data_IF_768480628820
#
_entry.id   IF_768480628820
#
_cell.length_a   1.000
_cell.length_b   1.000
_cell.length_c   1.000
_cell.angle_alpha   90.00
_cell.angle_beta   90.00
_cell.angle_gamma   90.00
#
_symmetry.space_group_name_H-M   'P 1'
#
loop_
_entity.id
_entity.type
_entity.pdbx_description
1 polymer ?
#
# COMPACT_ATOMS: atom_id res chain seq x y z
N UNK A 1 2.22 5.16 20.80
CA UNK A 1 2.73 6.40 21.13
C UNK A 1 3.52 6.66 19.77
N UNK A 2 4.44 5.57 19.36
CA UNK A 2 5.51 5.25 18.15
C UNK A 2 4.92 5.31 16.76
N UNK A 3 3.19 4.91 16.87
CA UNK A 3 2.69 4.41 15.61
C UNK A 3 2.54 6.43 15.18
N UNK A 4 1.57 6.92 16.02
CA UNK A 4 1.37 8.18 15.36
C UNK A 4 2.65 9.13 15.16
N UNK A 5 3.21 8.81 15.39
CA UNK A 5 5.07 9.34 15.03
C UNK A 5 5.47 9.09 13.52
N UNK A 6 5.24 7.91 13.20
CA UNK A 6 5.43 7.44 12.00
C UNK A 6 4.66 7.70 10.33
N UNK A 7 3.36 7.95 11.15
CA UNK A 7 2.09 8.06 10.23
C UNK A 7 2.31 9.74 10.22
N UNK A 8 2.44 10.59 10.79
CA UNK A 8 3.09 11.93 10.57
C UNK A 8 4.12 12.00 10.31
N UNK A 9 5.33 11.63 9.97
CA UNK A 9 6.13 11.84 9.64
C UNK A 9 5.77 11.22 8.06
N UNK A 10 5.34 10.46 7.55
CA UNK A 10 4.65 9.97 6.19
C UNK A 10 4.04 10.86 5.68
N UNK A 11 3.08 12.12 6.28
CA UNK A 11 2.24 12.50 6.10
C UNK A 11 3.70 13.99 5.47
N UNK A 12 3.99 14.52 6.27
CA UNK A 12 5.05 15.63 6.01
C UNK A 12 5.71 15.38 5.11
N UNK A 13 6.52 14.12 5.32
CA UNK A 13 7.09 13.71 3.78
C UNK A 13 6.25 13.86 2.44
N UNK A 14 4.52 13.37 2.38
CA UNK A 14 4.23 13.32 1.05
C UNK A 14 3.63 14.63 0.88
N UNK A 15 3.38 15.80 2.08
CA UNK A 15 3.25 16.75 1.72
C UNK A 15 4.51 17.49 1.39
N UNK A 16 5.68 17.19 1.47
CA UNK A 16 6.63 17.98 1.65
C UNK A 16 7.26 17.36 -0.34
N UNK A 17 6.64 16.28 -0.60
CA UNK A 17 7.13 15.77 -2.33
C UNK A 17 5.95 16.45 -3.11
N UNK A 18 4.96 17.63 -2.49
CA UNK A 18 3.78 18.26 -3.34
C UNK A 18 2.64 17.10 -4.09
N UNK A 19 2.36 16.19 -2.83
CA UNK A 19 1.32 15.58 -2.97
C UNK A 19 0.12 15.82 -2.79
N UNK A 20 -1.31 15.80 -3.48
CA UNK A 20 -2.32 16.89 -3.54
C UNK A 20 -2.96 15.84 -1.75
N UNK A 21 -4.03 16.76 -1.16
CA UNK A 21 -4.45 16.72 0.16
C UNK A 21 -4.85 15.33 0.37
N UNK A 22 -5.89 15.23 -1.42
CA UNK A 22 -7.03 14.28 -1.52
C UNK A 22 -5.86 12.85 -1.23
N UNK A 23 -5.02 12.72 -2.49
CA UNK A 23 -3.91 11.74 -2.51
C UNK A 23 -3.49 11.32 -1.10
N UNK A 24 -2.98 12.46 -0.78
CA UNK A 24 -2.22 12.12 1.16
C UNK A 24 -2.97 11.43 2.31
N UNK A 25 -4.57 11.41 2.26
CA UNK A 25 -5.88 11.54 2.84
C UNK A 25 -6.04 9.96 1.99
N UNK A 26 -5.82 9.26 0.85
CA UNK A 26 -5.87 8.55 0.52
C UNK A 26 -5.08 7.41 0.79
N UNK A 27 -3.61 7.89 0.95
CA UNK A 27 -2.43 7.01 1.21
C UNK A 27 -2.66 6.63 2.45
N UNK A 28 -2.52 7.30 3.26
CA UNK A 28 -2.86 7.44 5.05
C UNK A 28 -3.81 6.64 5.53
N UNK A 29 -4.94 6.40 4.44
CA UNK A 29 -6.57 5.20 5.16
C UNK A 29 -5.41 4.21 4.64
N UNK A 30 -4.78 3.73 3.17
CA UNK A 30 -4.71 2.77 2.87
C UNK A 30 -3.44 2.52 4.24
N UNK A 31 -2.50 3.04 4.63
CA UNK A 31 -1.68 2.37 5.19
C UNK A 31 -2.15 2.02 7.01
N UNK A 32 -3.09 2.89 7.68
CA UNK A 32 -4.17 3.00 8.32
C UNK A 32 -4.78 1.19 8.41
N UNK A 33 -5.28 1.05 7.23
CA UNK A 33 -5.73 -0.41 6.63
C UNK A 33 -4.99 -1.39 6.62
N UNK A 34 -3.69 -1.35 5.99
CA UNK A 34 -2.62 -2.15 6.60
C UNK A 34 -2.31 -2.68 8.15
N UNK A 35 -2.10 -1.68 8.67
CA UNK A 35 -1.90 -1.77 10.34
C UNK A 35 -3.08 -2.00 10.63
N UNK A 36 -4.07 -2.33 10.63
CA UNK A 36 -5.44 -2.87 11.18
C UNK A 36 -5.71 -4.00 10.63
N UNK A 37 -5.18 -4.61 9.56
CA UNK A 37 -5.25 -6.12 8.78
C UNK A 37 -4.04 -6.96 9.54
N UNK A 38 -2.78 -6.10 9.72
CA UNK A 38 -1.67 -7.34 9.74
C UNK A 38 -0.98 -7.04 11.37
N UNK A 39 -1.34 -6.39 11.95
CA UNK A 39 -1.25 -5.75 13.12
C UNK A 39 0.32 -5.08 13.35
N UNK A 40 1.21 -4.97 11.85
CA UNK A 40 2.66 -5.03 11.90
C UNK A 40 2.19 -2.78 11.90
N UNK A 41 3.68 -2.11 12.04
CA UNK A 41 4.00 -0.73 11.99
C UNK A 41 4.76 -1.18 10.64
N UNK A 42 5.64 -1.82 10.84
CA UNK A 42 6.86 -2.22 9.69
C UNK A 42 6.57 -3.36 8.89
N UNK A 43 5.96 -2.95 7.36
CA UNK A 43 5.76 -3.77 6.41
C UNK A 43 6.76 -4.46 6.23
N UNK A 44 6.57 -5.40 5.85
CA UNK A 44 7.28 -6.75 5.31
C UNK A 44 6.61 -7.28 3.24
N UNK A 45 7.66 -8.35 3.07
CA UNK A 45 7.15 -8.43 1.71
C UNK A 45 6.65 -9.71 2.17
N UNK A 46 6.09 -10.18 3.45
CA UNK A 46 5.07 -11.40 3.39
C UNK A 46 3.31 -10.19 3.31
N UNK A 47 3.93 -9.83 4.41
CA UNK A 47 2.31 -8.50 4.77
C UNK A 47 1.63 -7.95 4.03
N UNK A 48 3.11 -7.45 3.02
CA UNK A 48 2.33 -6.67 1.90
C UNK A 48 1.89 -7.37 0.93
N UNK A 49 1.93 -9.33 0.66
CA UNK A 49 1.31 -9.42 -0.46
C UNK A 49 0.13 -10.26 0.30
N UNK A 50 0.18 -11.12 1.86
CA UNK A 50 -1.28 -10.78 2.48
C UNK A 50 -2.49 -10.10 2.31
N UNK A 51 -1.80 -8.82 2.86
CA UNK A 51 -3.04 -7.69 2.86
C UNK A 51 -3.16 -7.29 1.15
N UNK A 52 -2.26 -7.85 -0.02
CA UNK A 52 -2.88 -7.71 -1.19
C UNK A 52 -4.00 -8.80 -1.68
N UNK A 53 -3.62 -10.01 -1.01
CA UNK A 53 -4.83 -10.85 -1.29
C UNK A 53 -5.67 -10.62 -0.91
N UNK A 54 -6.19 -9.72 0.58
CA UNK A 54 -7.19 -9.67 1.11
C UNK A 54 -8.11 -8.46 0.55
N UNK A 55 -7.38 -7.56 0.27
CA UNK A 55 -8.15 -6.34 -0.71
C UNK A 55 -8.98 -7.14 -1.85
N UNK A 56 -8.18 -8.28 -2.46
CA UNK A 56 -8.30 -8.76 -3.64
C UNK A 56 -10.07 -9.73 -3.15
N UNK A 57 -9.63 -10.58 -2.37
CA UNK A 57 -10.76 -11.01 -1.76
C UNK A 57 -12.22 -10.59 -1.32
N UNK A 58 -12.37 -9.44 -1.04
CA UNK A 58 -13.00 -7.93 -0.53
C UNK A 58 -13.18 -7.47 -2.29
N UNK A 59 -13.22 -7.83 -3.57
CA UNK A 59 -13.64 -7.79 -4.19
C UNK A 59 -13.35 -6.25 -5.32
N UNK A 60 -12.40 -5.54 -4.27
CA UNK A 60 -12.27 -4.33 -4.66
C UNK A 60 -11.40 -4.39 -5.80
N UNK A 61 -11.99 -2.88 -6.74
CA UNK A 61 -10.99 -2.50 -7.83
C UNK A 61 -9.56 -2.68 -7.98
N UNK A 62 -8.90 -3.10 -9.25
CA UNK A 62 -7.74 -2.74 -9.30
C UNK A 62 -7.49 -1.37 -8.86
N UNK A 63 -7.96 -0.33 -9.37
CA UNK A 63 -7.04 1.35 -8.82
C UNK A 63 -6.98 1.17 -7.88
N UNK A 64 -7.90 0.49 -6.74
CA UNK A 64 -8.23 0.74 -5.00
C UNK A 64 -7.12 -0.53 -4.55
N UNK A 65 -7.13 -1.64 -5.55
CA UNK A 65 -5.80 -2.63 -4.64
C UNK A 65 -4.41 -1.63 -4.83
N UNK A 66 -4.28 -1.45 -6.36
CA UNK A 66 -2.64 -0.84 -6.41
C UNK A 66 -2.63 0.64 -5.53
N UNK A 67 -3.40 1.42 -5.65
CA UNK A 67 -3.36 2.54 -4.72
C UNK A 67 -3.22 2.78 -2.92
N UNK A 68 -3.46 1.41 -2.74
CA UNK A 68 -3.47 0.55 -1.48
C UNK A 68 -2.08 -0.05 -1.60
N UNK A 69 -1.78 -0.78 -2.39
CA UNK A 69 -0.38 -1.68 -2.26
C UNK A 69 0.85 -0.55 -2.26
N UNK A 70 0.82 0.69 -3.08
CA UNK A 70 1.83 1.71 -3.39
C UNK A 70 1.65 2.70 -1.94
N UNK A 71 0.87 2.74 -1.59
CA UNK A 71 0.82 3.51 -0.50
C UNK A 71 1.53 2.82 0.45
N UNK A 72 1.37 1.98 1.15
CA UNK A 72 2.27 1.06 1.83
C UNK A 72 3.87 0.63 1.07
N UNK A 73 3.74 -0.16 0.30
CA UNK A 73 5.21 0.49 0.19
C UNK A 73 6.06 1.62 -0.30
N UNK A 74 5.52 2.81 -0.62
CA UNK A 74 6.11 4.16 -0.37
C UNK A 74 6.14 4.72 0.91
N UNK A 75 5.25 3.75 1.90
CA UNK A 75 5.10 4.57 3.42
C UNK A 75 6.87 3.31 4.11
N UNK A 76 7.02 2.19 3.37
CA UNK A 76 8.01 1.25 3.94
C UNK A 76 9.16 1.86 3.35
N UNK A 77 9.58 2.34 2.16
CA UNK A 77 10.69 3.25 1.84
C UNK A 77 10.97 4.57 2.43
N UNK A 78 9.72 5.33 2.74
CA UNK A 78 9.90 6.44 3.68
C UNK A 78 10.31 6.45 4.86
N UNK A 79 9.97 5.79 5.48
CA UNK A 79 9.95 5.56 6.72
C UNK A 79 10.80 4.54 7.47
N UNK A 80 10.64 3.53 6.53
CA UNK A 80 11.74 2.38 7.07
C UNK A 80 12.91 2.14 6.11
N UNK A 81 12.81 2.87 5.04
CA UNK A 81 14.48 2.77 4.10
C UNK A 81 13.97 1.35 3.43
N UNK A 82 13.01 0.32 3.46
CA UNK A 82 13.08 -0.66 3.05
C UNK A 82 12.17 -0.52 1.79
N UNK A 83 12.55 -1.00 0.58
CA UNK A 83 12.01 -1.00 -0.71
C UNK A 83 11.21 -2.65 -0.78
N UNK A 84 10.34 -2.74 -0.89
CA UNK A 84 9.23 -3.92 -1.13
C UNK A 84 9.13 -3.88 -2.49
N UNK A 85 8.93 -4.87 -3.02
CA UNK A 85 8.09 -5.13 -4.22
C UNK A 85 7.13 -5.92 -4.11
N UNK A 86 6.06 -5.16 -5.49
CA UNK A 86 4.93 -5.68 -5.97
C UNK A 86 4.35 -6.52 -7.53
N UNK A 87 5.28 -7.58 -7.46
CA UNK A 87 5.13 -8.49 -8.43
C UNK A 87 3.92 -8.86 -8.41
N UNK A 88 2.85 -8.77 -7.33
CA UNK A 88 1.67 -9.48 -7.36
C UNK A 88 0.97 -7.78 -8.87
N UNK A 89 1.02 -7.01 -8.72
CA UNK A 89 0.51 -6.14 -9.45
C UNK A 89 0.66 -6.31 -10.83
N UNK A 90 1.64 -6.91 -11.51
CA UNK A 90 2.07 -7.25 -12.87
C UNK A 90 1.23 -8.50 -13.60
N UNK A 91 1.39 -9.63 -12.41
CA UNK A 91 0.05 -10.41 -12.07
C UNK A 91 -1.18 -10.11 -12.61
N UNK A 92 -1.52 -9.06 -11.89
CA UNK A 92 -3.14 -8.78 -11.80
C UNK A 92 -3.24 -8.03 -13.04
N UNK A 93 -2.68 -7.21 -13.74
CA UNK A 93 -2.90 -5.97 -14.62
C UNK A 93 -2.84 -7.31 -16.38
N UNK A 94 -2.39 -8.71 -16.15
CA UNK A 94 -2.59 -9.66 -16.93
C UNK A 94 -4.45 -10.25 -16.76
N UNK A 95 -4.77 -10.47 -16.02
CA UNK A 95 -5.82 -11.31 -15.28
C UNK A 95 -7.37 -10.24 -15.62
N UNK A 96 -6.91 -8.62 -15.41
CA UNK A 96 -7.88 -8.05 -15.74
C UNK A 96 -8.09 -7.44 -17.43
N UNK A 97 -6.82 -7.86 -18.21
CA UNK A 97 -6.95 -7.43 -19.83
C UNK A 97 -7.11 -8.65 -20.48
N UNK A 98 -7.53 -9.87 -19.45
CA UNK A 98 -8.36 -11.02 -20.23
C UNK A 98 -7.47 -11.47 -21.03
N UNK A 99 -6.48 -11.68 -20.77
CA UNK A 99 -5.31 -12.94 -21.65
C UNK A 99 -4.32 -13.17 -20.43
N UNK A 100 -5.01 -14.46 -20.66
CA UNK A 100 -4.84 -16.12 -20.49
C UNK A 100 -5.37 -17.20 -21.01
N UNK A 101 -5.12 -17.81 -21.79
CA UNK A 101 -5.52 -19.18 -21.83
C UNK A 101 -4.31 -20.04 -20.94
N UNK A 102 -4.99 -21.05 -20.57
CA UNK A 102 -4.50 -22.27 -19.85
C UNK A 102 -2.96 -22.19 -20.18
#
# INVERSE_FOLDING_TARGET
>A
RMENNKINLFREVLSLRNYSPQTIKTYLKAVNNFFQFSGLTKPTQDSLYKFTLSLNEKKLSFSHIKNSVMAVRLYSDLVWGLRLHSNFLSKYRKKAAGCFKY
#
